data_IF_029646347958
#
_entry.id   IF_029646347958
#
_cell.length_a   1.000
_cell.length_b   1.000
_cell.length_c   1.000
_cell.angle_alpha   90.00
_cell.angle_beta   90.00
_cell.angle_gamma   90.00
#
_symmetry.space_group_name_H-M   'P 1'
#
loop_
_entity.id
_entity.type
_entity.pdbx_description
1 polymer ?
#
# COMPACT_ATOMS: atom_id res chain seq x y z
N UNK A 1 -5.32 -5.45 13.42
CA UNK A 1 -5.70 -4.17 12.92
C UNK A 1 -6.59 -3.86 11.40
N UNK A 2 -7.23 -2.86 11.50
CA UNK A 2 -8.08 -2.53 10.00
C UNK A 2 -7.17 -1.50 9.31
N UNK A 3 -7.66 -1.25 8.02
CA UNK A 3 -6.92 -0.46 7.49
C UNK A 3 -6.86 1.10 7.31
N UNK A 4 -8.10 1.53 8.34
CA UNK A 4 -8.12 2.89 8.74
C UNK A 4 -7.84 2.75 10.23
N UNK A 5 -7.14 1.86 11.21
CA UNK A 5 -6.62 1.62 12.20
C UNK A 5 -5.33 1.92 11.92
N UNK A 6 -4.83 1.19 11.08
CA UNK A 6 -3.20 1.28 11.06
C UNK A 6 -3.03 2.57 9.99
N UNK A 7 -3.50 3.34 9.49
CA UNK A 7 -4.22 4.65 8.96
C UNK A 7 -3.74 5.40 10.04
N UNK A 8 -4.09 5.52 11.46
CA UNK A 8 -4.23 6.03 12.68
C UNK A 8 -2.81 6.12 13.42
N UNK A 9 -2.18 4.97 13.49
CA UNK A 9 -0.95 4.68 14.14
C UNK A 9 -0.29 4.88 13.56
N UNK A 10 0.19 5.13 12.05
CA UNK A 10 1.01 5.22 11.21
C UNK A 10 1.17 7.01 11.36
N UNK A 11 -0.07 8.06 12.07
CA UNK A 11 0.29 8.84 12.02
C UNK A 11 0.43 9.53 13.27
N UNK A 12 -0.04 9.09 14.30
CA UNK A 12 0.73 8.84 15.60
C UNK A 12 2.00 8.90 15.64
N UNK A 13 2.90 7.46 14.90
CA UNK A 13 4.25 7.28 14.90
C UNK A 13 4.98 8.42 14.21
N UNK A 14 4.65 9.05 12.88
CA UNK A 14 5.14 10.38 12.49
C UNK A 14 5.03 11.07 12.88
N UNK A 15 3.78 11.30 13.82
CA UNK A 15 4.44 12.27 14.59
C UNK A 15 5.36 12.58 15.65
N UNK A 16 5.00 11.40 16.20
CA UNK A 16 6.08 11.06 17.61
C UNK A 16 7.11 10.84 17.47
N UNK A 17 7.71 10.51 15.93
CA UNK A 17 8.93 10.72 15.50
C UNK A 17 9.62 11.57 14.62
N UNK A 18 8.79 12.89 14.31
CA UNK A 18 8.74 14.03 13.87
C UNK A 18 9.01 14.11 12.00
N UNK A 19 8.52 12.62 11.84
CA UNK A 19 8.81 12.52 9.69
C UNK A 19 7.82 13.30 9.12
N UNK A 20 8.28 13.66 8.08
CA UNK A 20 7.55 14.34 6.82
C UNK A 20 5.99 14.12 7.30
N UNK A 21 5.23 15.00 7.35
CA UNK A 21 3.95 15.11 7.20
C UNK A 21 2.90 16.41 6.78
N UNK A 22 3.28 17.22 5.84
CA UNK A 22 2.64 17.89 5.15
C UNK A 22 2.40 17.65 3.30
N UNK A 23 1.30 17.80 2.83
CA UNK A 23 0.68 17.52 2.00
C UNK A 23 1.51 17.60 0.72
N UNK A 24 2.37 18.68 0.81
CA UNK A 24 3.86 18.54 -0.33
C UNK A 24 4.39 16.92 0.34
N UNK A 25 4.35 16.66 0.93
CA UNK A 25 5.37 14.95 1.28
C UNK A 25 4.36 13.99 0.73
N UNK A 26 3.58 14.43 -0.17
CA UNK A 26 2.22 13.11 -0.74
C UNK A 26 3.36 12.28 -1.85
N UNK A 27 4.38 12.82 -3.03
CA UNK A 27 5.07 12.58 -3.69
C UNK A 27 6.21 11.85 -3.23
N UNK A 28 6.80 12.22 -2.10
CA UNK A 28 7.75 11.36 -1.58
C UNK A 28 7.41 10.47 -0.71
N UNK A 29 6.09 9.88 -0.11
CA UNK A 29 6.13 8.80 0.62
C UNK A 29 5.31 7.94 -0.71
N UNK A 30 4.83 8.03 -1.38
CA UNK A 30 4.49 7.74 -3.03
C UNK A 30 5.70 7.07 -3.22
N UNK A 31 6.93 7.24 -3.50
CA UNK A 31 8.56 7.25 -4.09
C UNK A 31 8.71 6.05 -3.10
N UNK A 32 8.45 6.10 -1.55
CA UNK A 32 9.04 5.29 -0.66
C UNK A 32 8.60 3.81 -0.50
N UNK A 33 7.23 4.29 -0.79
CA UNK A 33 6.59 2.83 -1.12
C UNK A 33 6.98 2.01 -2.99
N UNK A 34 7.25 2.97 -3.73
CA UNK A 34 7.93 2.56 -4.92
C UNK A 34 9.33 1.71 -4.67
N UNK A 35 9.88 2.46 -3.88
CA UNK A 35 11.32 1.71 -3.24
C UNK A 35 11.43 0.65 -2.54
N UNK A 36 10.70 0.49 -1.84
CA UNK A 36 10.20 -0.74 -1.14
C UNK A 36 9.68 -1.92 -1.83
N UNK A 37 8.83 -1.63 -2.88
CA UNK A 37 8.29 -2.46 -3.46
C UNK A 37 9.36 -3.00 -4.59
N UNK A 38 10.49 -2.20 -5.14
CA UNK A 38 11.80 -2.67 -5.62
C UNK A 38 12.31 -3.53 -4.58
N UNK A 39 12.27 -3.21 -2.90
CA UNK A 39 12.77 -4.27 -2.78
C UNK A 39 12.74 -5.74 -1.99
N UNK A 40 11.21 -5.65 -1.92
CA UNK A 40 10.54 -6.97 -2.36
C UNK A 40 10.60 -7.76 -3.40
N UNK A 41 10.98 -7.24 -4.80
CA UNK A 41 11.67 -7.82 -5.73
C UNK A 41 12.64 -8.40 -5.37
N UNK A 42 13.60 -7.59 -5.33
CA UNK A 42 15.27 -8.06 -5.19
C UNK A 42 15.28 -8.90 -4.17
N UNK A 43 14.68 -9.54 -3.12
CA UNK A 43 14.70 -9.98 -2.07
C UNK A 43 13.91 -11.49 -2.92
N UNK A 44 12.72 -11.37 -3.27
CA UNK A 44 12.20 -12.52 -4.09
C UNK A 44 13.17 -13.10 -5.39
N UNK A 45 14.11 -12.16 -5.82
CA UNK A 45 14.96 -12.22 -7.24
C UNK A 45 16.35 -13.19 -6.49
N UNK A 46 16.61 -12.79 -5.21
CA UNK A 46 17.78 -13.86 -4.26
C UNK A 46 17.35 -14.65 -3.56
N UNK A 47 16.04 -15.27 -3.82
CA UNK A 47 15.54 -16.42 -2.51
C UNK A 47 16.11 -16.23 -1.30
N UNK A 48 15.39 -14.80 -0.64
CA UNK A 48 15.53 -14.84 0.31
C UNK A 48 14.22 -15.47 1.11
N UNK A 49 13.95 -15.72 2.10
CA UNK A 49 13.04 -16.49 3.19
C UNK A 49 11.46 -15.50 2.81
N UNK A 50 10.61 -16.30 3.26
CA UNK A 50 9.27 -15.40 3.04
C UNK A 50 8.86 -14.39 3.88
N UNK A 51 9.36 -14.63 5.00
CA UNK A 51 9.54 -13.93 6.45
C UNK A 51 10.01 -12.15 5.71
N UNK A 52 11.22 -12.17 5.08
CA UNK A 52 11.83 -10.83 4.46
C UNK A 52 11.05 -10.47 3.39
N UNK A 53 10.37 -11.60 2.52
CA UNK A 53 9.55 -10.87 1.65
C UNK A 53 8.59 -9.88 1.82
N UNK A 54 7.84 -10.61 3.02
CA UNK A 54 6.59 -10.24 3.85
C UNK A 54 6.90 -8.77 4.21
N UNK A 55 8.27 -8.28 4.92
CA UNK A 55 8.55 -7.71 5.19
C UNK A 55 8.43 -6.54 4.32
N UNK A 56 9.66 -6.75 3.22
CA UNK A 56 8.89 -5.71 2.35
C UNK A 56 8.00 -5.53 1.59
N UNK A 57 6.90 -6.32 1.71
CA UNK A 57 5.66 -6.10 0.93
C UNK A 57 4.78 -5.57 1.74
N UNK A 58 4.73 -5.35 3.29
CA UNK A 58 4.62 -4.59 4.24
C UNK A 58 4.78 -3.22 4.52
N UNK A 59 6.15 -2.59 4.03
CA UNK A 59 6.89 -1.94 3.89
C UNK A 59 6.14 -1.09 3.03
N UNK A 60 5.84 -1.82 1.60
CA UNK A 60 4.69 -1.23 0.56
C UNK A 60 3.56 -0.51 1.03
N UNK A 61 2.73 -1.11 1.79
CA UNK A 61 1.57 -1.24 2.27
C UNK A 61 1.57 0.09 3.10
N UNK A 62 2.42 0.12 3.61
CA UNK A 62 2.87 1.14 5.27
C UNK A 62 3.09 2.10 4.70
N UNK A 63 3.62 2.55 3.60
CA UNK A 63 3.84 3.42 2.92
C UNK A 63 2.93 5.03 2.23
N UNK A 64 2.29 3.02 1.66
CA UNK A 64 0.73 3.64 1.17
C UNK A 64 0.08 4.00 1.73
N UNK A 65 -0.51 3.43 2.92
CA UNK A 65 -0.96 4.12 4.09
C UNK A 65 -1.24 5.21 4.48
N UNK A 66 -0.06 5.91 5.05
CA UNK A 66 1.08 7.08 5.38
C UNK A 66 0.67 7.86 4.49
N UNK A 67 1.09 7.48 2.87
CA UNK A 67 0.20 8.44 1.68
C UNK A 67 -0.81 8.98 2.07
N UNK A 68 -1.77 7.68 2.08
CA UNK A 68 -2.93 7.90 2.23
C UNK A 68 -3.89 8.74 3.09
N UNK A 69 -3.45 8.87 4.49
CA UNK A 69 -3.99 9.97 5.00
C UNK A 69 -3.82 11.71 4.73
N UNK A 70 -2.67 11.39 4.06
CA UNK A 70 -2.22 12.90 3.62
C UNK A 70 -3.20 13.03 2.79
N UNK A 71 -2.75 12.25 1.33
CA UNK A 71 -3.70 12.12 0.16
C UNK A 71 -5.63 12.19 0.56
N UNK A 72 -5.50 10.98 0.87
CA UNK A 72 -7.44 11.14 1.04
C UNK A 72 -7.88 10.92 2.59
N UNK A 73 -7.98 11.88 3.70
CA UNK A 73 -7.84 11.91 5.09
C UNK A 73 -9.47 11.55 5.00
N UNK A 74 -10.23 11.95 4.03
CA UNK A 74 -11.97 12.07 4.69
C UNK A 74 -12.12 10.28 3.90
N UNK A 75 -11.17 9.53 3.34
CA UNK A 75 -11.54 8.03 2.65
C UNK A 75 -11.25 7.54 3.88
N UNK A 76 -12.42 6.14 4.44
CA UNK A 76 -12.38 4.84 5.26
C UNK A 76 -11.59 4.25 4.61
N UNK A 77 -10.00 3.37 4.49
CA UNK A 77 -9.73 2.40 4.07
C UNK A 77 -10.13 0.97 3.91
N UNK A 78 -10.81 0.59 4.69
CA UNK A 78 -11.44 -0.25 5.21
C UNK A 78 -12.68 -0.44 3.87
N UNK A 79 -13.18 0.28 4.45
CA UNK A 79 -14.21 0.57 2.89
C UNK A 79 -13.77 0.86 1.95
N UNK A 80 -13.16 1.39 1.59
CA UNK A 80 -12.17 1.21 0.30
C UNK A 80 -11.65 0.16 -0.42
N UNK A 81 -11.41 -0.86 0.30
CA UNK A 81 -10.83 -1.84 0.13
C UNK A 81 -12.00 -2.99 -0.36
N UNK A 82 -13.03 -2.84 0.29
CA UNK A 82 -14.25 -3.95 0.53
C UNK A 82 -14.95 -3.23 -0.47
N UNK A 83 -15.14 -2.21 -0.92
CA UNK A 83 -15.83 -1.78 -2.23
C UNK A 83 -15.50 -2.36 -3.35
N UNK A 84 -14.05 -2.46 -3.46
CA UNK A 84 -12.51 -2.71 -4.58
C UNK A 84 -12.72 -3.97 -4.40
N UNK A 85 -12.77 -4.90 -3.50
CA UNK A 85 -12.74 -6.37 -3.83
C UNK A 85 -14.21 -7.16 -4.13
N UNK A 86 -14.87 -6.28 -4.14
CA UNK A 86 -16.48 -6.81 -4.12
C UNK A 86 -16.47 -6.11 -5.84
N UNK A 87 -15.87 -5.16 -6.12
CA UNK A 87 -16.27 -4.61 -7.49
C UNK A 87 -15.36 -5.63 -8.65
N UNK A 88 -14.40 -6.28 -7.87
CA UNK A 88 -13.10 -7.02 -8.41
C UNK A 88 -14.25 -8.60 -8.56
N UNK A 89 -14.75 -8.90 -7.50
CA UNK A 89 -15.22 -10.25 -7.58
C UNK A 89 -16.37 -10.03 -8.64
N UNK A 90 -17.35 -9.08 -8.91
CA UNK A 90 -18.23 -9.30 -9.64
C UNK A 90 -17.80 -8.81 -11.31
N UNK A 91 -16.18 -9.16 -11.54
CA UNK A 91 -15.96 -8.94 -12.53
C UNK A 91 -15.57 -10.63 -13.27
N UNK A 92 -16.55 -10.63 -14.59
CA UNK A 92 -15.94 -11.46 -15.48
C UNK A 92 -14.57 -12.28 -15.03
N UNK A 93 -14.29 -13.47 -15.38
CA UNK A 93 -12.95 -14.30 -15.35
C UNK A 93 -11.86 -13.73 -16.45
N UNK A 94 -10.87 -13.64 -16.31
CA UNK A 94 -10.23 -12.57 -17.25
C UNK A 94 -10.40 -11.22 -17.53
N UNK A 95 -11.17 -10.59 -17.09
CA UNK A 95 -11.67 -8.91 -17.34
C UNK A 95 -10.52 -8.15 -16.98
N UNK A 96 -10.14 -7.99 -17.96
CA UNK A 96 -8.96 -6.77 -18.48
C UNK A 96 -7.92 -7.52 -19.62
N UNK A 97 -7.71 -9.27 -19.42
CA UNK A 97 -6.79 -9.66 -19.92
C UNK A 97 -7.34 -10.38 -21.65
N UNK A 98 -8.27 -9.71 -22.56
CA UNK A 98 -8.49 -10.60 -23.81
C UNK A 98 -7.27 -10.45 -24.91
N UNK A 99 -6.49 -9.85 -24.30
CA UNK A 99 -5.43 -10.40 -25.13
C UNK A 99 -4.52 -11.60 -25.07
N UNK A 100 -5.16 -12.16 -24.35
CA UNK A 100 -4.48 -13.49 -23.68
C UNK A 100 -5.03 -14.92 -24.12
N UNK A 101 -6.21 -14.27 -25.06
CA UNK A 101 -7.37 -15.51 -25.93
C UNK A 101 -6.72 -15.48 -27.41
N UNK A 102 -6.03 -14.65 -28.30
CA UNK A 102 -5.42 -14.48 -29.54
C UNK A 102 -4.01 -15.49 -29.53
#
# INVERSE_FOLDING_TARGET
MHLEEMKREIEALVLDKGFYNRSEDIPKKLLFAFIELGEASDAWKKGAAEEKIAEELIDVIFYLLDASRLACPSVNMDEAFAKKLNKNRSRPYQYGEGHRIK
#
